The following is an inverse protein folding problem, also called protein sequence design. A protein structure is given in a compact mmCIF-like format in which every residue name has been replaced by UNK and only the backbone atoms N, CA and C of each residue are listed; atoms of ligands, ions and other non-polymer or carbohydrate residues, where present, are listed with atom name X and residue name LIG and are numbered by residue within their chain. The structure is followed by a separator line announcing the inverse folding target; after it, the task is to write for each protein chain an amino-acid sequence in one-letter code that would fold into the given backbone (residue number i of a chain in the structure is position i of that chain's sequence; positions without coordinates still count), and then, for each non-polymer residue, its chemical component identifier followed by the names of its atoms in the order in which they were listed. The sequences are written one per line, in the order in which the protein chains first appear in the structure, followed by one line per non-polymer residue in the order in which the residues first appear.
data_IF_669700177808
#
_entry.id   IF_669700177808
#
_cell.length_a   1.000
_cell.length_b   1.000
_cell.length_c   1.000
_cell.angle_alpha   90.00
_cell.angle_beta   90.00
_cell.angle_gamma   90.00
#
_symmetry.space_group_name_H-M   'P 1'
#
loop_
_entity.id
_entity.type
_entity.pdbx_description
1 polymer ?
#
# COMPACT_ATOMS: atom_id res chain seq x y z
N UNK A 1 -25.10 -67.10 31.27
CA UNK A 1 -24.19 -65.49 30.54
C UNK A 1 -24.99 -64.11 30.96
N UNK A 2 -23.89 -63.34 31.27
CA UNK A 2 -24.52 -62.12 32.10
C UNK A 2 -25.01 -60.79 31.40
N UNK A 3 -25.79 -60.32 32.85
CA UNK A 3 -26.47 -59.25 32.44
C UNK A 3 -25.65 -57.83 31.70
N UNK A 4 -26.55 -57.06 31.11
CA UNK A 4 -27.09 -56.07 30.75
C UNK A 4 -26.36 -54.92 30.95
N UNK A 5 -25.68 -53.76 29.85
CA UNK A 5 -25.50 -52.41 30.20
C UNK A 5 -25.50 -51.91 29.03
N UNK A 6 -26.50 -50.52 29.10
CA UNK A 6 -26.65 -49.99 28.02
C UNK A 6 -25.84 -49.27 27.34
N UNK A 7 -25.19 -48.38 26.18
CA UNK A 7 -24.41 -47.69 26.03
C UNK A 7 -25.22 -46.29 25.24
N UNK A 8 -25.35 -45.27 25.78
CA UNK A 8 -26.37 -43.84 25.96
C UNK A 8 -25.63 -43.52 24.13
N UNK A 9 -26.44 -43.21 23.38
CA UNK A 9 -25.83 -42.06 21.85
C UNK A 9 -25.71 -40.72 22.76
N UNK A 10 -24.49 -40.64 22.64
CA UNK A 10 -24.03 -39.13 22.90
C UNK A 10 -23.82 -38.25 21.70
N UNK A 11 -25.21 -38.15 21.13
CA UNK A 11 -24.80 -37.06 20.10
C UNK A 11 -24.02 -35.87 20.43
N UNK A 12 -22.77 -35.44 20.08
CA UNK A 12 -22.18 -34.14 19.74
C UNK A 12 -22.60 -33.76 18.77
N UNK A 13 -23.72 -32.43 19.17
CA UNK A 13 -23.62 -31.52 18.33
C UNK A 13 -22.29 -30.56 18.48
N UNK A 14 -21.51 -30.97 17.51
CA UNK A 14 -20.46 -29.96 17.44
C UNK A 14 -21.43 -28.41 17.21
N UNK A 15 -21.19 -27.86 18.09
CA UNK A 15 -21.56 -26.31 17.49
C UNK A 15 -20.43 -26.07 17.31
N UNK A 16 -20.20 -25.43 15.59
CA UNK A 16 -19.34 -24.52 15.71
C UNK A 16 -19.74 -23.56 15.75
N UNK A 17 -18.69 -22.88 16.68
CA UNK A 17 -18.72 -21.60 16.69
C UNK A 17 -17.92 -21.16 15.76
N UNK A 18 -18.91 -20.33 14.74
CA UNK A 18 -18.54 -19.57 14.25
C UNK A 18 -17.58 -18.52 14.40
N UNK A 19 -16.53 -18.66 14.02
CA UNK A 19 -15.20 -18.06 13.72
C UNK A 19 -15.76 -16.86 12.94
N UNK A 20 -15.94 -15.33 13.78
CA UNK A 20 -16.36 -14.38 13.16
C UNK A 20 -14.72 -14.22 12.45
N UNK A 21 -14.79 -14.54 11.01
CA UNK A 21 -13.87 -13.59 9.80
C UNK A 21 -14.02 -12.68 10.30
N UNK A 22 -13.36 -11.76 10.64
CA UNK A 22 -13.48 -10.02 10.22
C UNK A 22 -13.84 -10.07 9.01
N UNK A 23 -14.90 -9.74 8.80
CA UNK A 23 -14.67 -9.23 7.08
C UNK A 23 -14.41 -7.99 6.67
N UNK A 24 -13.45 -8.05 5.55
CA UNK A 24 -12.52 -7.12 5.11
C UNK A 24 -13.18 -6.79 3.79
N UNK A 25 -13.25 -5.19 3.21
CA UNK A 25 -13.54 -4.62 2.16
C UNK A 25 -12.74 -3.35 1.27
N UNK A 26 -12.03 -4.02 0.18
CA UNK A 26 -11.56 -2.97 -0.56
C UNK A 26 -11.88 -2.21 -1.24
N UNK A 27 -12.00 -0.80 -0.71
CA UNK A 27 -12.91 0.45 -1.03
C UNK A 27 -11.34 1.21 -2.10
N UNK A 28 -11.79 1.08 -3.01
CA UNK A 28 -10.85 1.98 -4.36
C UNK A 28 -10.97 3.67 -3.59
N UNK A 29 -9.72 4.46 -4.01
CA UNK A 29 -9.66 5.62 -3.73
C UNK A 29 -10.48 6.52 -4.91
N UNK A 30 -11.11 7.72 -4.06
CA UNK A 30 -12.69 8.30 -4.50
C UNK A 30 -13.61 7.88 -5.03
N UNK A 31 -14.18 6.50 -4.27
CA UNK A 31 -15.27 6.06 -4.17
C UNK A 31 -15.76 5.94 -2.71
N UNK A 32 -16.96 6.55 -2.54
CA UNK A 32 -18.18 5.96 -1.20
C UNK A 32 -17.92 5.19 -0.25
N UNK A 33 -17.83 4.71 0.53
CA UNK A 33 -17.60 3.76 1.66
C UNK A 33 -17.96 4.47 3.43
N UNK A 34 -19.15 4.05 3.68
CA UNK A 34 -19.70 4.45 4.31
C UNK A 34 -19.67 6.19 5.11
N UNK A 35 -20.22 6.47 3.91
CA UNK A 35 -20.55 7.95 4.06
C UNK A 35 -18.70 9.13 4.05
N UNK A 36 -18.05 8.04 3.69
CA UNK A 36 -16.56 9.03 3.35
C UNK A 36 -16.17 8.58 1.88
N UNK A 37 -15.34 8.99 1.08
CA UNK A 37 -14.70 9.23 0.50
C UNK A 37 -13.02 9.53 0.65
N UNK A 38 -12.13 8.53 0.50
CA UNK A 38 -10.62 8.29 0.75
C UNK A 38 -9.68 9.28 -0.49
N UNK A 39 -8.76 9.54 -0.18
CA UNK A 39 -7.53 10.34 -1.29
C UNK A 39 -6.29 9.84 -0.07
N UNK A 40 -4.96 10.26 -0.82
CA UNK A 40 -3.88 10.40 -0.09
C UNK A 40 -2.62 9.90 -0.82
N UNK A 41 -1.60 9.61 0.06
CA UNK A 41 -0.43 8.99 -0.80
C UNK A 41 0.28 8.32 0.34
N UNK A 42 1.15 7.25 -0.04
CA UNK A 42 2.19 6.72 1.05
C UNK A 42 3.29 7.03 0.22
N UNK A 43 4.32 7.63 1.27
CA UNK A 43 5.84 8.42 1.00
C UNK A 43 6.79 7.13 1.45
N UNK A 44 7.40 6.72 0.62
CA UNK A 44 8.68 5.50 1.00
C UNK A 44 9.93 6.92 1.18
N UNK A 45 10.63 6.76 2.05
CA UNK A 45 12.03 7.76 2.41
C UNK A 45 12.74 6.51 2.49
N UNK A 46 14.05 7.15 2.06
CA UNK A 46 15.15 5.59 2.64
C UNK A 46 15.53 6.31 3.44
N UNK A 47 16.07 5.11 4.16
CA UNK A 47 17.10 5.45 4.72
C UNK A 47 18.68 5.64 4.78
N UNK A 48 19.28 6.46 5.90
CA UNK A 48 20.79 6.90 5.88
C UNK A 48 21.42 5.19 5.09
N UNK A 49 21.48 4.32 5.25
CA UNK A 49 22.18 3.49 4.95
C UNK A 49 21.97 3.10 3.80
N UNK A 50 21.09 2.76 2.98
CA UNK A 50 20.38 2.83 2.00
C UNK A 50 21.32 3.57 0.68
N UNK A 51 21.00 4.62 1.43
CA UNK A 51 21.55 6.13 0.68
C UNK A 51 23.05 5.93 0.30
N UNK A 52 23.54 5.41 1.57
CA UNK A 52 25.28 5.18 1.31
C UNK A 52 25.92 3.73 0.82
N UNK A 53 24.52 2.66 0.50
CA UNK A 53 24.65 1.87 -0.26
C UNK A 53 24.90 2.28 -1.80
N UNK A 54 23.67 2.51 -2.20
CA UNK A 54 23.31 3.25 -3.43
C UNK A 54 24.29 4.27 -4.12
N UNK A 55 25.35 5.18 -3.11
CA UNK A 55 26.11 6.19 -3.50
C UNK A 55 27.06 5.13 -3.51
N UNK A 56 27.88 4.23 -2.74
CA UNK A 56 28.81 3.05 -3.18
C UNK A 56 28.67 2.56 -4.35
N UNK A 57 27.46 2.21 -4.86
CA UNK A 57 27.08 1.42 -5.86
C UNK A 57 26.79 2.86 -7.46
N UNK A 58 27.40 3.77 -6.82
CA UNK A 58 26.86 5.04 -8.12
C UNK A 58 25.66 4.64 -8.60
N UNK A 59 24.67 4.03 -7.45
CA UNK A 59 23.09 3.85 -8.79
C UNK A 59 22.18 5.37 -8.59
N UNK A 60 21.80 5.71 -9.80
CA UNK A 60 20.70 6.58 -9.36
C UNK A 60 19.66 6.11 -9.63
N UNK A 61 18.83 6.94 -8.57
CA UNK A 61 17.33 7.22 -8.34
C UNK A 61 16.75 8.00 -9.19
N UNK A 62 15.28 7.56 -10.30
CA UNK A 62 14.63 8.27 -10.80
C UNK A 62 12.83 8.05 -10.18
N UNK A 63 11.87 8.62 -10.29
CA UNK A 63 10.59 8.34 -9.86
C UNK A 63 10.03 7.67 -11.24
N UNK A 64 9.10 6.86 -10.64
CA UNK A 64 8.06 5.84 -11.61
C UNK A 64 6.59 6.20 -11.75
N UNK A 65 5.90 6.12 -13.07
CA UNK A 65 4.45 6.08 -12.51
C UNK A 65 4.04 7.74 -11.84
N UNK A 66 2.60 7.27 -11.55
CA UNK A 66 2.23 8.22 -10.54
C UNK A 66 2.82 8.51 -9.48
N UNK A 67 4.71 8.27 -9.08
CA UNK A 67 4.59 8.95 -8.11
C UNK A 67 5.58 10.29 -8.37
N UNK A 68 5.64 11.04 -7.24
CA UNK A 68 6.88 11.98 -7.29
C UNK A 68 7.83 11.70 -6.02
N UNK A 69 8.99 11.60 -7.15
CA UNK A 69 10.61 11.54 -6.57
C UNK A 69 11.20 13.37 -6.32
N UNK A 70 11.48 12.90 -4.79
CA UNK A 70 12.33 13.71 -4.36
C UNK A 70 13.63 13.25 -4.17
N UNK A 71 15.00 13.22 -5.20
CA UNK A 71 16.18 13.20 -5.23
C UNK A 71 17.17 14.59 -4.75
N UNK A 72 18.01 14.44 -3.90
CA UNK A 72 18.65 15.29 -3.34
C UNK A 72 19.66 14.96 -3.11
N UNK A 73 20.93 15.81 -3.27
CA UNK A 73 22.47 15.38 -3.39
C UNK A 73 23.34 16.68 -2.32
N UNK A 74 23.82 16.57 -1.75
CA UNK A 74 24.63 17.52 -1.35
C UNK A 74 25.85 17.94 -2.12
N UNK A 75 27.11 18.92 -2.12
CA UNK A 75 27.66 19.77 -2.65
C UNK A 75 28.98 18.47 -3.23
N UNK A 76 28.80 16.84 -2.69
CA UNK A 76 30.00 16.27 -3.00
C UNK A 76 29.55 15.36 -3.90
N UNK A 77 28.30 15.16 -4.13
CA UNK A 77 27.21 14.46 -5.28
C UNK A 77 26.71 13.30 -4.44
N UNK A 78 26.49 12.92 -2.65
CA UNK A 78 26.25 11.72 -2.52
C UNK A 78 24.66 12.50 -2.09
N UNK A 79 23.53 11.17 -2.06
CA UNK A 79 22.26 11.73 -1.65
C UNK A 79 22.19 11.64 0.16
N UNK A 80 21.40 13.25 -0.35
CA UNK A 80 21.21 13.68 1.41
C UNK A 80 19.48 13.41 1.53
N UNK A 81 18.81 13.36 0.22
CA UNK A 81 17.19 12.82 0.37
C UNK A 81 16.92 12.17 -0.54
N UNK A 82 16.38 10.93 -0.33
CA UNK A 82 15.58 10.42 -1.40
C UNK A 82 14.15 9.42 -0.68
N UNK A 83 13.25 10.10 -1.73
CA UNK A 83 11.87 9.89 -1.26
C UNK A 83 11.33 9.67 -2.90
N UNK A 84 10.09 8.96 -2.61
CA UNK A 84 9.05 8.55 -3.43
C UNK A 84 7.55 8.62 -3.02
N UNK A 85 6.61 9.04 -3.45
CA UNK A 85 5.49 9.65 -2.55
C UNK A 85 4.45 9.48 -4.07
N UNK A 86 3.78 7.74 -3.79
CA UNK A 86 2.89 7.45 -4.92
C UNK A 86 1.40 7.93 -3.69
N UNK A 87 0.40 8.24 -5.10
CA UNK A 87 -1.14 8.31 -4.98
C UNK A 87 -1.70 7.20 -4.28
N UNK A 88 -2.30 6.83 -2.80
CA UNK A 88 -3.31 5.73 -3.08
C UNK A 88 -4.35 5.37 -3.67
N UNK A 89 -4.27 4.24 -4.21
CA UNK A 89 -5.34 3.59 -5.33
C UNK A 89 -6.60 2.91 -4.03
N UNK A 90 -6.18 2.29 -3.30
CA UNK A 90 -7.29 1.50 -2.58
C UNK A 90 -6.69 1.42 -1.30
N UNK A 91 -8.09 1.50 -0.58
CA UNK A 91 -7.74 0.62 1.05
C UNK A 91 -8.39 -0.06 1.68
N UNK A 92 -7.97 -1.71 2.23
CA UNK A 92 -8.81 -3.00 2.52
C UNK A 92 -8.95 -1.80 4.13
N UNK A 93 -10.04 -2.15 4.36
CA UNK A 93 -11.15 -1.51 5.80
C UNK A 93 -11.66 -2.66 6.37
N UNK A 94 -11.16 -2.87 7.44
CA UNK A 94 -12.47 -4.02 8.53
C UNK A 94 -13.65 -3.28 8.75
N UNK A 95 -14.25 -4.21 8.57
CA UNK A 95 -16.04 -3.57 8.05
C UNK A 95 -16.84 -3.75 9.56
N UNK A 96 -16.34 -4.17 10.99
CA UNK A 96 -16.49 -3.90 12.23
C UNK A 96 -15.86 -2.49 12.87
N UNK A 97 -14.84 -2.94 12.62
CA UNK A 97 -13.67 -1.78 13.83
C UNK A 97 -13.54 -0.38 12.73
N UNK A 98 -13.95 -0.41 11.48
CA UNK A 98 -12.95 0.54 10.64
C UNK A 98 -11.79 0.72 10.88
N UNK A 99 -11.06 0.12 10.67
CA UNK A 99 -9.37 -0.39 11.06
C UNK A 99 -9.19 -0.55 9.41
N UNK A 100 -8.17 0.27 9.34
CA UNK A 100 -6.93 -0.22 7.98
C UNK A 100 -6.72 -1.33 8.12
N UNK A 101 -6.54 -2.11 7.55
CA UNK A 101 -6.54 -3.68 7.00
C UNK A 101 -4.94 -3.16 6.04
N UNK A 102 -5.13 -2.79 5.33
CA UNK A 102 -3.81 -1.87 4.07
C UNK A 102 -4.20 -1.14 3.39
N UNK A 103 -3.23 -0.64 2.58
CA UNK A 103 -3.46 -0.09 1.61
C UNK A 103 -2.53 -0.19 0.43
N UNK A 104 -2.95 0.20 -0.98
CA UNK A 104 -2.23 0.25 -1.97
C UNK A 104 -2.07 1.55 -2.65
N UNK A 105 -0.81 1.74 -3.26
CA UNK A 105 -0.67 2.78 -3.86
C UNK A 105 -0.50 2.54 -5.89
N UNK A 106 -0.14 3.56 -6.17
CA UNK A 106 0.32 3.49 -8.13
C UNK A 106 1.32 4.44 -8.10
N UNK A 107 2.53 3.93 -8.70
CA UNK A 107 3.85 4.31 -9.04
C UNK A 107 5.42 4.12 -7.88
N UNK A 108 5.63 4.36 -7.73
CA UNK A 108 7.67 4.41 -7.26
C UNK A 108 8.89 4.77 -7.67
N UNK A 109 9.87 4.21 -7.57
CA UNK A 109 11.04 4.76 -8.07
C UNK A 109 11.86 3.15 -9.09
N UNK A 110 12.95 3.99 -9.60
CA UNK A 110 13.49 3.07 -10.58
C UNK A 110 15.16 3.45 -10.56
N UNK A 111 15.48 2.43 -9.83
CA UNK A 111 17.48 2.84 -9.33
C UNK A 111 17.81 1.76 -11.14
N UNK A 112 18.96 2.70 -11.13
CA UNK A 112 19.74 2.56 -12.02
C UNK A 112 21.44 2.19 -11.94
N UNK A 113 21.80 0.75 -12.14
CA UNK A 113 23.20 1.04 -11.33
C UNK A 113 23.82 0.78 -12.89
N UNK A 114 25.17 1.77 -12.58
CA UNK A 114 26.42 1.42 -14.09
C UNK A 114 27.29 0.54 -13.71
N UNK A 115 27.88 0.03 -15.06
CA UNK A 115 28.85 -0.62 -14.97
C UNK A 115 30.24 0.04 -13.76
N UNK A 116 30.42 -0.84 -12.72
CA UNK A 116 31.64 -0.47 -11.23
C UNK A 116 32.18 -1.48 -11.46
N UNK A 117 33.30 -1.32 -11.71
CA UNK A 117 34.68 -2.84 -11.34
C UNK A 117 34.01 -3.31 -9.77
N UNK A 118 34.48 -4.38 -9.65
CA UNK A 118 33.99 -5.28 -8.69
C UNK A 118 32.51 -4.50 -7.33
N UNK A 119 31.91 -3.85 -7.93
CA UNK A 119 30.52 -3.10 -7.24
C UNK A 119 29.13 -3.25 -8.16
N UNK A 120 29.21 -3.42 -9.72
CA UNK A 120 28.09 -3.79 -10.46
C UNK A 120 28.58 -3.98 -12.35
N UNK A 121 27.64 -5.13 -12.32
CA UNK A 121 28.14 -5.60 -14.23
C UNK A 121 26.71 -4.64 -14.58
N UNK A 122 26.12 -3.43 -14.42
CA UNK A 122 25.07 -2.78 -14.89
C UNK A 122 23.85 -3.32 -14.53
N UNK A 123 22.34 -2.63 -14.67
CA UNK A 123 21.27 -3.12 -14.02
C UNK A 123 20.03 -2.17 -13.88
N UNK A 124 18.97 -2.83 -13.77
CA UNK A 124 18.17 -1.82 -12.90
C UNK A 124 17.03 -2.15 -12.07
N UNK A 125 16.41 -1.27 -11.23
CA UNK A 125 15.57 -2.42 -10.66
C UNK A 125 14.03 -1.39 -10.49
N UNK A 126 12.92 -1.07 -10.81
CA UNK A 126 11.96 -0.48 -10.23
C UNK A 126 11.30 -1.03 -9.61
N UNK A 127 11.12 -0.54 -8.11
CA UNK A 127 9.97 -0.96 -7.34
C UNK A 127 9.14 -0.07 -7.17
N UNK A 128 7.94 -0.43 -7.48
CA UNK A 128 6.57 -0.09 -7.79
C UNK A 128 4.99 -0.20 -7.30
N UNK A 129 3.70 0.35 -7.33
CA UNK A 129 2.61 -0.43 -6.73
C UNK A 129 2.60 -0.86 -5.33
N UNK A 130 2.89 -0.60 -4.64
CA UNK A 130 3.30 -1.04 -3.17
C UNK A 130 1.79 -1.42 -2.51
N UNK A 131 1.71 -2.59 -2.13
CA UNK A 131 0.23 -2.83 -1.36
C UNK A 131 0.73 -3.67 0.42
N UNK A 132 0.52 -2.28 1.20
CA UNK A 132 0.77 -3.18 2.70
C UNK A 132 -0.02 -3.59 3.54
N UNK A 133 0.18 -4.41 3.60
CA UNK A 133 -0.76 -5.78 4.96
C UNK A 133 -0.25 -5.11 6.24
N UNK A 134 -1.05 -4.55 6.53
CA UNK A 134 -1.27 -3.97 7.97
C UNK A 134 -1.10 -4.89 9.12
N UNK A 135 -2.12 -5.96 8.44
CA UNK A 135 -1.90 -7.12 9.54
C UNK A 135 -0.84 -7.96 9.81
N UNK A 136 -0.72 -8.28 8.93
CA UNK A 136 0.65 -9.42 8.81
C UNK A 136 2.18 -8.65 8.92
N UNK A 137 2.06 -7.43 8.87
CA UNK A 137 3.08 -6.45 8.53
C UNK A 137 4.20 -6.79 7.89
N UNK A 138 3.24 -6.90 6.48
CA UNK A 138 4.67 -6.85 5.10
C UNK A 138 3.81 -6.07 3.83
N UNK A 139 5.09 -6.04 3.18
CA UNK A 139 4.97 -4.94 1.83
C UNK A 139 5.30 -5.84 0.89
N UNK A 140 4.39 -5.39 0.08
CA UNK A 140 4.21 -6.34 -1.49
C UNK A 140 4.56 -5.16 -2.21
N UNK A 141 5.02 -5.29 -3.61
CA UNK A 141 5.60 -4.40 -4.76
C UNK A 141 5.31 -4.82 -5.82
N UNK A 142 5.24 -4.34 -7.15
CA UNK A 142 5.71 -4.73 -8.20
C UNK A 142 7.08 -4.21 -8.61
N UNK A 143 7.75 -5.08 -8.95
CA UNK A 143 9.16 -5.36 -9.39
C UNK A 143 9.72 -5.55 -10.62
N UNK A 144 10.20 -4.69 -11.42
CA UNK A 144 10.59 -4.24 -13.14
C UNK A 144 12.04 -4.27 -13.18
N UNK A 145 12.83 -5.90 -12.74
CA UNK A 145 13.94 -5.91 -12.79
C UNK A 145 15.20 -6.29 -14.26
N UNK A 146 16.10 -5.80 -14.45
CA UNK A 146 17.27 -6.59 -15.45
C UNK A 146 17.71 -7.53 -15.21
N UNK A 147 18.81 -8.01 -15.99
CA UNK A 147 19.28 -8.91 -15.69
C UNK A 147 18.77 -10.36 -15.30
N UNK A 148 17.61 -10.33 -16.05
CA UNK A 148 16.94 -11.69 -16.16
C UNK A 148 15.70 -11.82 -15.15
N UNK A 149 15.44 -10.83 -14.28
CA UNK A 149 14.37 -10.78 -13.26
C UNK A 149 12.89 -10.72 -13.60
N UNK A 150 12.62 -9.50 -15.25
CA UNK A 150 11.52 -9.18 -15.25
C UNK A 150 10.73 -8.37 -14.76
N UNK A 151 9.04 -8.48 -14.81
CA UNK A 151 8.24 -8.04 -14.13
C UNK A 151 7.72 -9.36 -12.82
N UNK A 152 8.01 -8.51 -11.63
CA UNK A 152 7.02 -9.55 -10.87
C UNK A 152 5.97 -8.55 -9.69
N UNK A 153 4.58 -9.33 -9.82
CA UNK A 153 3.84 -8.51 -9.06
C UNK A 153 3.13 -8.79 -8.10
N UNK A 154 2.72 -8.01 -7.07
CA UNK A 154 2.07 -7.98 -5.85
C UNK A 154 3.86 -9.48 -5.02
N UNK A 155 4.91 -8.78 -5.15
CA UNK A 155 6.29 -9.76 -4.31
C UNK A 155 6.07 -9.35 -3.46
N UNK A 156 6.64 -10.42 -2.41
CA UNK A 156 6.66 -9.70 -0.87
C UNK A 156 7.92 -9.45 -0.72
N UNK A 157 8.02 -7.97 -0.61
CA UNK A 157 9.55 -7.20 -0.50
C UNK A 157 10.08 -6.75 0.71
N UNK A 158 9.39 -6.27 1.65
CA UNK A 158 9.97 -5.76 3.40
C UNK A 158 9.52 -6.25 3.91
N UNK A 159 9.69 -6.66 5.19
CA UNK A 159 9.09 -6.99 6.90
C UNK A 159 9.18 -5.34 7.42
N UNK A 160 7.55 -5.21 8.35
CA UNK A 160 7.20 -3.91 9.11
C UNK A 160 7.77 -4.60 10.30
N UNK A 161 9.02 -3.47 11.27
CA UNK A 161 9.06 -3.83 12.29
C UNK A 161 8.67 -3.45 13.30
N UNK A 162 7.67 -1.79 12.64
CA UNK A 162 6.82 -1.13 13.84
C UNK A 162 5.40 -0.18 12.96
N UNK A 163 4.43 -0.23 13.53
CA UNK A 163 3.66 0.77 12.86
C UNK A 163 3.28 1.73 13.90
N UNK A 164 3.62 2.99 13.57
CA UNK A 164 2.98 3.88 14.72
C UNK A 164 1.41 4.78 13.94
N UNK A 165 0.89 5.70 14.86
CA UNK A 165 0.12 6.90 14.22
C UNK A 165 -0.98 5.99 13.82
N UNK A 166 -2.57 6.39 13.32
CA UNK A 166 -3.61 6.14 13.32
C UNK A 166 -4.00 4.99 12.40
N UNK A 167 -4.70 4.03 12.82
CA UNK A 167 -4.38 2.80 12.30
C UNK A 167 -6.34 2.74 11.86
N UNK A 168 -6.99 3.46 12.22
CA UNK A 168 -8.24 3.29 12.14
C UNK A 168 -8.91 4.76 11.19
N UNK A 169 -10.19 4.66 10.55
CA UNK A 169 -10.65 5.77 10.04
C UNK A 169 -11.99 5.87 10.90
N UNK A 170 -12.47 6.68 12.01
CA UNK A 170 -13.61 6.86 12.89
C UNK A 170 -14.23 8.36 11.76
N UNK A 171 -14.30 8.91 10.79
CA UNK A 171 -15.08 9.95 9.85
C UNK A 171 -13.55 10.84 9.10
N UNK A 172 -14.74 11.66 8.85
CA UNK A 172 -13.65 12.97 8.00
C UNK A 172 -12.49 13.10 8.70
N UNK A 173 -11.20 13.29 8.21
CA UNK A 173 -10.10 13.99 8.23
C UNK A 173 -9.18 13.21 8.08
N UNK A 174 -7.41 14.02 8.16
CA UNK A 174 -6.32 13.28 7.47
C UNK A 174 -6.05 12.60 8.81
N UNK A 175 -5.43 11.33 8.53
CA UNK A 175 -4.46 9.80 9.19
C UNK A 175 -3.91 9.96 8.90
N UNK A 176 -2.62 9.78 9.66
CA UNK A 176 -1.06 9.31 9.11
C UNK A 176 -0.86 8.41 9.87
N UNK A 177 0.54 6.99 9.37
CA UNK A 177 0.65 6.10 9.71
C UNK A 177 1.96 5.67 9.13
N UNK A 178 2.64 5.61 9.88
CA UNK A 178 4.29 5.29 9.75
C UNK A 178 4.34 4.17 9.91
N UNK A 179 5.44 3.25 9.05
CA UNK A 179 5.70 2.05 8.84
C UNK A 179 7.14 2.26 9.29
N UNK A 180 8.11 1.62 10.31
CA UNK A 180 9.70 1.76 10.31
C UNK A 180 9.79 0.65 10.74
N UNK A 181 11.54 0.28 11.18
CA UNK A 181 11.93 -0.49 10.86
C UNK A 181 11.76 -1.83 9.85
N UNK A 182 12.03 -1.34 8.15
CA UNK A 182 11.32 -1.62 6.99
C UNK A 182 13.03 -2.35 6.39
N UNK A 183 12.58 -4.10 7.00
CA UNK A 183 13.50 -4.95 6.35
C UNK A 183 13.43 -5.70 5.41
N UNK A 184 14.53 -6.16 4.24
CA UNK A 184 14.39 -6.85 2.95
C UNK A 184 14.14 -8.35 3.13
N UNK A 185 13.18 -8.71 2.70
CA UNK A 185 13.31 -10.42 2.80
C UNK A 185 14.40 -10.69 2.06
N UNK A 186 15.34 -12.30 2.23
CA UNK A 186 16.08 -12.93 1.58
C UNK A 186 15.63 -12.92 0.51
N UNK A 187 14.51 -13.04 -0.75
CA UNK A 187 14.06 -13.43 -1.72
C UNK A 187 13.85 -11.71 -2.46
N UNK A 188 14.07 -10.89 -1.69
CA UNK A 188 14.00 -9.05 -2.01
C UNK A 188 15.65 -9.04 -2.48
N UNK A 189 15.96 -9.36 -1.74
CA UNK A 189 17.71 -8.98 -1.57
C UNK A 189 18.35 -10.01 -2.52
N UNK A 190 17.59 -11.06 -3.12
CA UNK A 190 18.18 -11.56 -3.83
C UNK A 190 17.79 -11.10 -5.59
N UNK A 191 16.64 -10.66 -5.37
CA UNK A 191 15.89 -9.84 -6.73
C UNK A 191 16.54 -8.45 -6.52
N UNK A 192 16.96 -7.76 -5.75
CA UNK A 192 17.76 -6.47 -5.95
C UNK A 192 19.39 -6.84 -6.27
N UNK A 193 19.95 -7.74 -5.78
CA UNK A 193 21.19 -7.97 -5.98
C UNK A 193 21.66 -8.27 -7.59
N UNK A 194 20.64 -9.23 -8.28
CA UNK A 194 20.53 -9.68 -9.75
C UNK A 194 20.09 -8.37 -10.74
N UNK A 195 19.06 -7.97 -10.06
CA UNK A 195 18.42 -6.91 -11.09
C UNK A 195 19.52 -5.98 -10.99
N UNK A 196 20.36 -5.38 -10.36
CA UNK A 196 21.31 -4.10 -10.16
C UNK A 196 22.55 -5.21 -10.48
N UNK A 197 22.33 -6.13 -11.25
CA UNK A 197 24.02 -6.66 -11.04
C UNK A 197 24.85 -6.81 -10.06
N UNK A 198 24.43 -6.55 -8.57
CA UNK A 198 25.75 -6.21 -7.84
C UNK A 198 26.73 -7.33 -8.15
N UNK A 199 27.94 -7.05 -7.56
CA UNK A 199 28.94 -7.86 -7.82
C UNK A 199 29.37 -8.00 -5.89
N UNK A 200 30.65 -9.02 -5.32
CA UNK A 200 30.69 -8.64 -4.39
C UNK A 200 30.60 -7.89 -3.51
N UNK A 201 31.14 -6.69 -3.97
CA UNK A 201 31.40 -5.12 -3.21
C UNK A 201 29.92 -4.22 -3.18
N UNK A 202 29.33 -4.36 -4.10
CA UNK A 202 27.65 -3.96 -4.42
C UNK A 202 26.99 -4.93 -3.25
N UNK A 203 27.23 -6.11 -3.37
CA UNK A 203 26.16 -7.23 -2.14
C UNK A 203 26.38 -6.66 -1.01
N UNK A 204 27.72 -6.60 -0.56
CA UNK A 204 28.25 -6.38 0.68
C UNK A 204 27.94 -5.36 1.27
N UNK A 205 27.74 -3.48 0.31
CA UNK A 205 27.49 -2.91 0.85
C UNK A 205 25.29 -2.63 1.02
N UNK A 206 24.84 -3.89 0.53
CA UNK A 206 23.88 -3.72 0.57
C UNK A 206 23.39 -4.68 1.80
N UNK A 207 24.33 -5.51 1.95
CA UNK A 207 23.98 -6.42 3.22
C UNK A 207 23.99 -5.68 4.20
N UNK A 208 24.66 -4.32 4.43
CA UNK A 208 25.05 -3.59 5.58
C UNK A 208 23.60 -2.71 5.80
N UNK A 209 22.95 -2.53 4.88
CA UNK A 209 21.58 -2.18 5.33
C UNK A 209 20.82 -3.17 5.78
N UNK A 210 20.48 -2.78 7.13
CA UNK A 210 19.30 -3.20 7.83
C UNK A 210 17.76 -2.49 8.12
N UNK A 211 17.88 -1.22 7.97
CA UNK A 211 16.86 -0.43 7.89
C UNK A 211 16.89 -0.08 6.02
N UNK A 212 15.41 0.14 5.50
CA UNK A 212 15.47 0.48 4.51
C UNK A 212 14.91 1.38 4.25
N UNK A 213 14.69 2.02 4.71
CA UNK A 213 13.67 3.34 5.66
C UNK A 213 12.30 3.45 6.06
N UNK A 214 11.06 4.51 5.81
CA UNK A 214 10.37 4.42 6.50
C UNK A 214 9.62 4.76 5.43
N UNK A 215 8.22 4.19 5.34
CA UNK A 215 6.99 4.35 4.55
C UNK A 215 6.06 5.28 5.54
N UNK A 216 5.67 6.65 4.95
CA UNK A 216 4.26 7.30 5.61
C UNK A 216 3.38 7.31 4.74
N UNK A 217 2.10 6.70 5.32
CA UNK A 217 0.99 6.46 4.44
C UNK A 217 0.12 7.99 5.54
N UNK A 218 -0.61 8.81 4.30
CA UNK A 218 -1.52 9.67 4.62
C UNK A 218 -2.76 9.55 4.12
N UNK A 219 -3.60 9.07 4.64
CA UNK A 219 -5.15 9.06 4.28
C UNK A 219 -6.03 9.92 4.67
N UNK A 220 -6.79 11.10 3.48
CA UNK A 220 -7.24 11.76 3.88
C UNK A 220 -8.83 11.16 3.56
N UNK A 221 -10.31 11.08 4.63
CA UNK A 221 -11.09 10.92 4.50
C UNK A 221 -12.22 12.10 4.37
N UNK A 222 -12.90 12.39 3.37
CA UNK A 222 -13.90 13.35 2.91
C UNK A 222 -14.93 12.89 3.24
N UNK A 223 -15.97 14.10 4.42
CA UNK A 223 -17.58 13.81 3.64
C UNK A 223 -17.89 13.49 2.16
N UNK A 224 -18.45 12.07 2.66
CA UNK A 224 -19.34 12.02 0.84
C UNK A 224 -20.96 13.01 1.30
N UNK A 225 -20.95 14.64 0.82
CA UNK A 225 -21.58 14.95 0.96
C UNK A 225 -22.74 14.54 -0.17
N UNK A 226 -24.01 13.64 0.23
CA UNK A 226 -24.93 13.94 -0.35
C UNK A 226 -25.62 15.00 -1.07
N UNK A 227 -25.89 15.24 -2.13
CA UNK A 227 -26.57 16.55 -2.53
C UNK A 227 -27.99 16.55 -2.30
N UNK A 228 -28.49 16.97 -0.98
CA UNK A 228 -29.80 16.78 -1.11
C UNK A 228 -30.71 18.07 -2.04
N UNK A 229 -29.65 18.46 -2.08
CA UNK A 229 -30.44 19.90 -3.46
C UNK A 229 -31.28 19.19 -4.52
N UNK A 230 -30.09 18.12 -5.17
CA UNK A 230 -30.39 17.60 -6.21
C UNK A 230 -31.43 16.67 -6.60
N UNK A 231 -31.91 15.62 -5.51
CA UNK A 231 -33.27 14.99 -4.93
C UNK A 231 -34.31 16.11 -5.16
N UNK A 232 -33.73 17.30 -4.36
CA UNK A 232 -35.29 18.10 -3.83
C UNK A 232 -35.49 19.06 -5.26
N UNK A 233 -34.41 19.41 -5.81
CA UNK A 233 -35.00 20.13 -7.47
C UNK A 233 -35.21 19.41 -8.40
N UNK A 234 -34.91 17.77 -8.61
CA UNK A 234 -35.52 17.06 -9.25
C UNK A 234 -36.84 16.51 -8.73
N UNK A 235 -37.25 16.48 -7.86
CA UNK A 235 -38.58 16.59 -7.08
C UNK A 235 -39.25 17.73 -7.43
N UNK A 236 -39.06 18.49 -7.07
CA UNK A 236 -39.34 20.05 -7.55
C UNK A 236 -39.49 20.10 -8.62
N UNK A 237 -38.71 19.99 -9.61
CA UNK A 237 -38.84 20.20 -10.88
C UNK A 237 -40.02 19.57 -11.69
N UNK A 238 -40.11 18.42 -11.29
CA UNK A 238 -41.19 17.43 -11.38
C UNK A 238 -42.77 17.62 -11.22
N UNK A 239 -42.80 17.82 -10.21
CA UNK A 239 -44.22 18.74 -9.18
C UNK A 239 -44.54 20.06 -10.11
N UNK A 240 -43.07 20.43 -10.66
CA UNK A 240 -43.64 21.61 -11.35
C UNK A 240 -44.13 21.46 -12.39
N UNK A 241 -43.60 20.55 -13.55
CA UNK A 241 -43.85 19.83 -14.74
C UNK A 241 -45.29 19.48 -14.44
N UNK A 242 -45.83 18.60 -13.65
CA UNK A 242 -46.82 18.20 -13.39
C UNK A 242 -47.83 19.39 -13.08
N UNK A 243 -47.60 20.14 -12.79
CA UNK A 243 -48.83 20.99 -12.21
C UNK A 243 -48.85 22.22 -13.99
N UNK A 244 -47.79 22.23 -14.31
CA UNK A 244 -47.91 22.43 -15.59
C UNK A 244 -48.64 22.02 -17.25
N UNK A 245 -48.57 20.65 -16.57
CA UNK A 245 -49.20 20.21 -17.46
C UNK A 245 -50.57 19.69 -16.88
N UNK A 246 -51.33 19.90 -15.49
CA UNK A 246 -52.60 19.75 -15.60
C UNK A 246 -53.10 21.13 -16.05
N UNK A 247 -52.74 22.31 -15.99
CA UNK A 247 -53.18 23.48 -16.68
C UNK A 247 -53.21 23.71 -17.73
N UNK A 248 -52.30 22.67 -18.91
CA UNK A 248 -52.29 22.61 -20.15
C UNK A 248 -53.44 21.62 -20.68
N UNK A 249 -54.37 20.53 -19.70
CA UNK A 249 -55.66 19.94 -19.90
C UNK A 249 -56.64 20.72 -19.58
N UNK A 250 -56.88 21.29 -18.99
CA UNK A 250 -58.16 22.30 -18.46
C UNK A 250 -57.86 23.18 -19.24
N UNK A 251 -57.43 23.56 -20.45
CA UNK A 251 -57.24 24.92 -21.39
C UNK A 251 -57.99 24.41 -22.79
#
# INVERSE_FOLDING_TARGET
MKFAMKSIVAATAFVAAGVASAASVTVPAGTVYNGLKFSGAGALSFSADLMGALDTGKVSVVGYGAATATVLKDTDGFYSQVSASAPITALTIDTGTNAVLGAATSGGATQTAPVLKSVSSGGSLTVTDLNVDLANKKIYATLIGGNGVGTLTNFYLWDIGSITGATSVAGPGTYTTTLSGLSITSDGFNKFTQALGLLSLGKAALTGVTDFGVVTSTIVATAAIPEPSSYALMGLGLAGMGLVARRRRAQ
#
